data_IF_609682695295
#
_entry.id   IF_609682695295
#
_cell.length_a   1.000
_cell.length_b   1.000
_cell.length_c   1.000
_cell.angle_alpha   90.00
_cell.angle_beta   90.00
_cell.angle_gamma   90.00
#
_symmetry.space_group_name_H-M   'P 1'
#
loop_
_entity.id
_entity.type
_entity.pdbx_description
1 polymer ?
#
# COMPACT_ATOMS: atom_id res chain seq x y z
N UNK A 1 8.26 11.81 31.54
CA UNK A 1 8.22 13.33 30.61
C UNK A 1 7.35 13.20 28.67
N UNK A 2 6.45 13.61 28.73
CA UNK A 2 5.64 13.04 27.45
C UNK A 2 6.03 13.92 26.70
N UNK A 3 7.43 13.65 25.58
CA UNK A 3 7.96 13.89 24.87
C UNK A 3 6.95 13.92 23.88
N UNK A 4 6.96 15.30 23.15
CA UNK A 4 6.08 15.95 21.80
C UNK A 4 6.28 14.89 20.88
N UNK A 5 5.47 14.13 20.27
CA UNK A 5 5.94 12.99 19.45
C UNK A 5 5.85 13.23 18.11
N UNK A 6 7.28 13.06 17.67
CA UNK A 6 7.55 13.06 16.20
C UNK A 6 6.41 12.69 15.00
N UNK A 7 6.39 13.41 13.66
CA UNK A 7 5.41 13.79 12.86
C UNK A 7 6.13 12.96 11.82
N UNK A 8 7.43 12.68 11.76
CA UNK A 8 7.94 11.72 10.73
C UNK A 8 7.29 10.28 11.34
N UNK A 9 6.97 9.36 10.14
CA UNK A 9 6.42 8.21 9.78
C UNK A 9 7.40 7.34 10.16
N UNK A 10 8.52 7.68 10.13
CA UNK A 10 9.88 6.74 10.44
C UNK A 10 10.15 6.53 12.09
N UNK A 11 10.31 7.51 12.56
CA UNK A 11 10.11 8.01 13.86
C UNK A 11 9.09 7.36 14.57
N UNK A 12 7.55 7.89 14.24
CA UNK A 12 6.83 7.32 14.78
C UNK A 12 6.70 5.29 14.63
N UNK A 13 6.86 4.82 13.51
CA UNK A 13 7.28 3.68 13.30
C UNK A 13 8.47 2.85 13.65
N UNK A 14 9.35 3.49 14.74
CA UNK A 14 10.62 3.11 15.75
C UNK A 14 10.15 3.16 16.91
N UNK A 15 8.95 4.27 17.01
CA UNK A 15 9.05 4.67 18.64
C UNK A 15 9.88 5.61 19.07
N UNK A 16 10.80 6.24 18.48
CA UNK A 16 12.16 6.76 19.00
C UNK A 16 12.81 7.63 17.50
N UNK A 17 13.49 9.12 17.81
CA UNK A 17 13.87 9.89 16.72
C UNK A 17 14.95 9.52 16.97
N UNK A 18 15.92 8.65 17.17
CA UNK A 18 17.39 8.65 16.64
C UNK A 18 17.30 8.10 15.13
N UNK A 19 18.91 8.95 14.90
CA UNK A 19 18.74 8.49 13.28
C UNK A 19 19.33 7.37 12.88
N UNK A 20 19.93 7.02 11.55
CA UNK A 20 20.83 5.52 11.80
C UNK A 20 21.75 5.73 12.41
N UNK A 21 22.53 4.86 12.80
CA UNK A 21 23.30 4.15 13.85
C UNK A 21 25.11 4.83 13.32
N UNK A 22 24.92 4.15 11.59
CA UNK A 22 25.86 4.56 10.74
C UNK A 22 25.74 5.23 9.54
N UNK A 23 26.29 6.27 8.96
CA UNK A 23 25.77 6.55 7.90
C UNK A 23 24.92 5.79 6.60
N UNK A 24 24.15 6.04 5.91
CA UNK A 24 23.42 5.03 4.65
C UNK A 24 24.25 5.43 3.76
N UNK A 25 24.34 4.25 2.70
CA UNK A 25 25.55 4.16 2.03
C UNK A 25 24.55 4.31 0.81
N UNK A 26 25.41 5.29 -0.36
CA UNK A 26 24.61 5.99 -1.70
C UNK A 26 24.01 4.81 -2.38
N UNK A 27 24.30 3.53 -2.63
CA UNK A 27 23.35 2.18 -3.12
C UNK A 27 22.67 2.37 -2.14
N UNK A 28 22.54 2.17 -1.23
CA UNK A 28 21.01 1.94 -0.68
C UNK A 28 19.80 2.67 -0.69
N UNK A 29 20.35 3.92 -1.29
CA UNK A 29 19.44 5.44 -1.37
C UNK A 29 19.07 5.27 -2.78
N UNK A 30 20.54 5.35 -3.26
CA UNK A 30 19.68 4.91 -4.93
C UNK A 30 18.31 3.84 -5.16
N UNK A 31 18.91 2.48 -4.34
CA UNK A 31 17.78 1.09 -4.87
C UNK A 31 16.67 1.53 -4.24
N UNK A 32 16.75 2.29 -2.97
CA UNK A 32 15.37 2.76 -2.28
C UNK A 32 14.52 3.98 -3.21
N UNK A 33 15.26 4.68 -4.08
CA UNK A 33 14.64 5.50 -5.06
C UNK A 33 14.26 5.00 -6.13
N UNK A 34 14.86 4.18 -6.47
CA UNK A 34 14.66 3.66 -7.73
C UNK A 34 13.34 2.57 -7.38
N UNK A 35 13.42 1.73 -6.57
CA UNK A 35 11.49 1.38 -5.71
C UNK A 35 10.56 2.36 -5.73
N UNK A 36 10.77 3.29 -5.16
CA UNK A 36 9.92 4.52 -5.07
C UNK A 36 9.19 4.70 -6.52
N UNK A 37 10.40 5.19 -7.73
CA UNK A 37 10.02 5.64 -8.90
C UNK A 37 9.07 3.85 -9.36
N UNK A 38 9.51 2.83 -9.46
CA UNK A 38 8.60 2.03 -9.55
C UNK A 38 6.85 1.88 -9.33
N UNK A 39 7.07 2.55 -7.99
CA UNK A 39 5.66 2.10 -7.20
C UNK A 39 5.07 3.41 -7.59
N UNK A 40 5.61 4.58 -7.77
CA UNK A 40 5.05 5.53 -8.47
C UNK A 40 4.62 5.60 -9.99
N UNK A 41 5.72 4.36 -11.04
CA UNK A 41 4.88 3.96 -12.51
C UNK A 41 4.12 3.56 -12.54
N UNK A 42 3.75 2.54 -11.32
CA UNK A 42 2.31 1.04 -11.10
C UNK A 42 1.52 2.04 -10.71
N UNK A 43 1.22 2.98 -9.87
CA UNK A 43 0.25 3.91 -9.33
C UNK A 43 -0.17 4.53 -10.92
N UNK A 44 0.23 5.48 -11.56
CA UNK A 44 0.35 6.61 -12.21
C UNK A 44 -0.25 5.74 -13.48
N UNK A 45 -0.11 4.34 -13.64
CA UNK A 45 -0.82 3.59 -14.61
C UNK A 45 -2.08 3.11 -14.13
N UNK A 46 -2.05 2.50 -12.80
CA UNK A 46 -3.54 2.03 -12.39
C UNK A 46 -4.54 3.83 -12.20
N UNK A 47 -4.06 4.86 -12.13
CA UNK A 47 -4.33 5.70 -12.27
C UNK A 47 -5.23 6.40 -13.56
N UNK A 48 -4.29 6.12 -14.84
CA UNK A 48 -4.34 6.26 -15.85
C UNK A 48 -5.95 5.49 -16.60
N UNK A 49 -6.70 4.92 -15.96
CA UNK A 49 -7.56 3.91 -16.26
C UNK A 49 -8.50 4.09 -15.23
N UNK A 50 -8.57 5.38 -14.28
CA UNK A 50 -9.74 5.62 -13.72
C UNK A 50 -10.14 6.97 -13.97
N UNK A 51 -11.39 7.63 -14.37
CA UNK A 51 -11.78 8.73 -13.96
C UNK A 51 -11.01 9.79 -13.03
N UNK A 52 -10.89 9.34 -11.73
CA UNK A 52 -10.31 10.18 -10.38
C UNK A 52 -10.08 9.27 -9.64
N UNK A 53 -9.21 7.98 -9.80
CA UNK A 53 -8.55 7.34 -8.58
C UNK A 53 -8.53 7.47 -7.06
N UNK A 54 -9.12 8.55 -7.02
CA UNK A 54 -9.13 9.00 -5.20
C UNK A 54 -10.64 9.30 -5.22
N UNK A 55 -11.83 9.58 -5.99
CA UNK A 55 -12.97 9.33 -5.51
C UNK A 55 -13.56 8.98 -6.07
N UNK A 56 -14.12 8.82 -7.40
CA UNK A 56 -14.86 7.61 -7.62
C UNK A 56 -14.23 6.00 -8.07
N UNK A 57 -13.54 6.37 -8.05
CA UNK A 57 -11.97 4.93 -8.86
C UNK A 57 -13.24 3.90 -9.79
N UNK A 58 -14.16 4.52 -11.11
CA UNK A 58 -14.46 4.74 -11.74
C UNK A 58 -13.46 3.71 -13.12
N UNK A 59 -13.52 2.85 -13.78
CA UNK A 59 -12.64 2.71 -14.32
C UNK A 59 -13.09 3.05 -15.69
N UNK A 60 -12.57 3.09 -16.57
CA UNK A 60 -12.92 3.78 -18.14
C UNK A 60 -12.22 2.45 -18.94
N UNK A 61 -13.43 1.74 -19.62
CA UNK A 61 -13.04 1.46 -20.55
C UNK A 61 -13.86 1.42 -22.26
N UNK A 62 -12.96 1.34 -23.50
CA UNK A 62 -13.64 1.35 -24.64
C UNK A 62 -15.33 0.45 -24.67
N UNK A 63 -15.93 1.09 -25.10
CA UNK A 63 -17.31 1.16 -25.01
C UNK A 63 -17.21 -0.58 -26.04
N UNK A 64 -18.02 -1.43 -25.10
CA UNK A 64 -17.98 -2.53 -25.61
C UNK A 64 -16.41 -3.71 -25.27
N UNK A 65 -16.35 -3.13 -24.36
CA UNK A 65 -14.74 -3.84 -24.47
C UNK A 65 -15.26 -5.04 -24.01
N UNK A 66 -14.80 -6.66 -24.04
CA UNK A 66 -14.96 -7.33 -23.23
C UNK A 66 -14.49 -7.40 -21.91
N UNK A 67 -15.81 -7.76 -20.97
CA UNK A 67 -15.52 -7.54 -19.33
C UNK A 67 -14.38 -8.33 -18.44
N UNK A 68 -13.95 -9.23 -19.51
CA UNK A 68 -13.08 -10.44 -19.05
C UNK A 68 -11.75 -9.04 -19.65
N UNK A 69 -11.50 -8.69 -20.36
CA UNK A 69 -10.23 -7.93 -20.69
C UNK A 69 -9.96 -6.64 -20.15
N UNK A 70 -11.10 -6.04 -19.84
CA UNK A 70 -10.98 -5.19 -18.38
C UNK A 70 -10.94 -5.56 -16.92
N UNK A 71 -11.20 -6.55 -16.33
CA UNK A 71 -10.86 -7.48 -15.48
C UNK A 71 -9.53 -7.44 -15.58
N UNK A 72 -9.19 -8.51 -16.29
CA UNK A 72 -7.43 -8.88 -16.04
C UNK A 72 -6.47 -7.81 -16.61
N UNK A 73 -6.79 -6.56 -17.14
CA UNK A 73 -5.96 -5.52 -17.17
C UNK A 73 -6.09 -4.78 -15.97
N UNK A 74 -7.29 -4.77 -15.06
CA UNK A 74 -7.35 -3.79 -14.03
C UNK A 74 -6.50 -4.35 -12.75
N UNK A 75 -6.43 -5.95 -12.63
CA UNK A 75 -6.11 -7.01 -11.55
C UNK A 75 -4.79 -6.79 -11.97
N UNK A 76 -3.86 -7.12 -12.99
CA UNK A 76 -2.70 -6.55 -13.29
C UNK A 76 -2.02 -5.57 -12.80
N UNK A 77 -2.86 -4.45 -13.17
CA UNK A 77 -2.42 -2.91 -12.65
C UNK A 77 -2.14 -2.81 -11.71
N UNK A 78 -3.27 -3.03 -10.54
CA UNK A 78 -3.74 -3.01 -8.79
C UNK A 78 -2.53 -3.88 -8.76
N UNK A 79 -2.34 -5.43 -9.07
CA UNK A 79 -1.58 -5.95 -8.70
C UNK A 79 0.10 -5.45 -8.78
N UNK A 80 0.42 -4.92 -10.01
CA UNK A 80 2.27 -4.24 -9.72
C UNK A 80 2.32 -3.68 -9.28
N UNK A 81 0.82 -2.53 -9.05
CA UNK A 81 1.32 -1.71 -7.62
C UNK A 81 1.03 -1.94 -6.44
N UNK A 82 0.37 -3.14 -5.75
CA UNK A 82 0.83 -3.30 -4.85
C UNK A 82 2.18 -4.43 -4.39
N UNK A 83 2.61 -5.20 -5.28
CA UNK A 83 3.94 -5.85 -5.15
C UNK A 83 5.17 -5.08 -5.57
N UNK A 84 4.62 -3.81 -6.19
CA UNK A 84 5.92 -2.94 -5.95
C UNK A 84 5.80 -2.39 -4.64
N UNK A 85 5.15 -1.93 -3.92
CA UNK A 85 4.91 -1.25 -2.72
C UNK A 85 4.91 -2.13 -1.69
N UNK A 86 4.93 -3.59 -1.61
CA UNK A 86 5.40 -4.53 -0.83
C UNK A 86 7.03 -4.01 -0.59
N UNK A 87 7.80 -4.65 -2.36
CA UNK A 87 8.83 -4.71 -2.01
C UNK A 87 9.60 -3.47 -1.84
N UNK A 88 9.09 -2.01 -1.92
CA UNK A 88 9.35 -0.96 -1.52
C UNK A 88 9.50 -0.97 -0.08
N UNK A 89 8.52 -1.22 0.55
CA UNK A 89 8.39 -1.76 2.13
C UNK A 89 10.06 -2.37 2.93
N UNK A 90 9.65 -3.67 2.03
CA UNK A 90 10.88 -5.03 2.93
C UNK A 90 12.13 -3.99 2.18
N UNK A 91 12.45 -2.96 1.69
CA UNK A 91 13.79 -2.57 1.05
C UNK A 91 13.91 -1.62 2.60
N UNK A 92 13.05 -1.02 2.61
CA UNK A 92 13.13 0.25 3.70
C UNK A 92 13.35 -0.93 5.35
N UNK A 93 12.86 -1.67 5.19
CA UNK A 93 13.00 -2.64 6.58
C UNK A 93 13.81 -3.46 6.63
N UNK A 94 14.63 -3.68 5.23
CA UNK A 94 16.00 -4.35 5.06
C UNK A 94 17.46 -3.23 5.74
N UNK A 95 17.03 -1.87 5.37
CA UNK A 95 18.41 -0.91 5.74
C UNK A 95 18.07 -0.23 6.66
N UNK A 96 16.62 -0.55 7.87
CA UNK A 96 16.63 -0.19 9.47
C UNK A 96 16.84 -1.16 9.73
N UNK A 97 17.17 -2.64 9.71
CA UNK A 97 17.89 -3.53 10.20
C UNK A 97 18.91 -3.45 10.21
N UNK A 98 19.76 -3.02 9.00
CA UNK A 98 21.34 -2.82 8.57
C UNK A 98 21.81 -1.86 9.19
N UNK A 99 21.02 -0.72 9.86
CA UNK A 99 21.19 0.43 10.38
C UNK A 99 20.94 0.91 11.92
N UNK A 100 20.10 0.24 12.35
CA UNK A 100 19.80 0.03 13.56
C UNK A 100 20.03 -1.51 14.86
N UNK A 101 20.49 -0.99 15.78
CA UNK A 101 20.85 -2.20 16.55
C UNK A 101 19.79 -3.34 16.73
N UNK A 102 18.56 -2.73 16.68
CA UNK A 102 16.96 -3.12 16.75
C UNK A 102 16.62 -3.87 15.75
N UNK A 103 15.80 -5.39 15.87
CA UNK A 103 15.85 -6.08 14.73
C UNK A 103 14.38 -5.45 14.49
N UNK A 104 14.23 -5.00 13.18
CA UNK A 104 12.80 -4.67 12.64
C UNK A 104 12.35 -6.04 12.15
N UNK A 105 11.39 -6.45 12.59
CA UNK A 105 10.50 -7.59 12.09
C UNK A 105 9.21 -7.19 11.09
N UNK A 106 8.94 -7.97 10.22
CA UNK A 106 7.12 -7.58 9.52
C UNK A 106 6.33 -6.99 9.90
N UNK A 107 6.41 -7.34 11.27
CA UNK A 107 4.88 -6.95 12.73
C UNK A 107 5.36 -5.82 12.47
N UNK A 108 6.38 -4.58 12.37
CA UNK A 108 6.50 -3.24 12.49
C UNK A 108 5.62 -2.78 11.48
N UNK A 109 5.43 -3.36 10.15
CA UNK A 109 4.55 -3.37 8.92
C UNK A 109 2.98 -3.43 9.06
N UNK A 110 2.71 -5.08 10.06
CA UNK A 110 1.73 -5.27 9.68
C UNK A 110 1.35 -5.35 11.64
N UNK A 111 0.83 -3.89 12.03
CA UNK A 111 0.45 -4.10 13.00
C UNK A 111 -0.99 -4.76 13.60
N UNK A 112 -0.95 -5.39 15.00
CA UNK A 112 -1.45 -5.96 15.61
C UNK A 112 -3.00 -5.05 15.78
N UNK A 113 -3.97 -5.98 15.71
CA UNK A 113 -5.55 -5.40 15.82
C UNK A 113 -5.71 -4.27 16.68
N UNK A 114 -5.14 -4.30 18.01
CA UNK A 114 -5.35 -3.17 18.82
C UNK A 114 -4.19 -2.22 18.68
N UNK A 115 -3.54 -2.19 18.01
CA UNK A 115 -2.38 -1.79 17.97
C UNK A 115 -2.76 -0.11 17.15
N UNK A 116 -3.29 1.03 17.88
CA UNK A 116 -3.74 2.39 17.81
C UNK A 116 -2.33 3.16 17.26
N UNK A 117 -1.80 2.82 18.35
CA UNK A 117 -0.92 3.69 18.33
C UNK A 117 0.22 3.60 17.37
N UNK A 118 -0.13 2.55 16.06
CA UNK A 118 0.82 2.95 14.73
C UNK A 118 0.57 3.71 13.88
N UNK A 119 1.80 3.97 13.06
CA UNK A 119 1.42 5.41 11.78
C UNK A 119 0.27 4.96 11.07
N UNK A 120 -0.36 6.32 10.62
CA UNK A 120 -1.65 5.80 9.78
C UNK A 120 -0.97 5.21 8.17
N UNK A 121 -0.12 5.50 8.26
CA UNK A 121 1.12 4.89 6.84
C UNK A 121 1.00 2.91 6.78
N UNK A 122 1.25 2.48 7.79
CA UNK A 122 0.95 1.23 8.19
C UNK A 122 -0.07 0.39 8.45
N UNK A 123 -1.01 1.14 9.40
CA UNK A 123 -2.17 1.06 9.97
C UNK A 123 -3.15 0.73 8.15
N UNK A 124 -3.24 1.57 7.53
CA UNK A 124 -3.60 1.63 6.20
C UNK A 124 -3.16 0.18 5.24
N UNK A 125 -1.71 0.79 5.25
CA UNK A 125 -0.70 -0.45 4.33
C UNK A 125 -0.95 -1.90 4.54
N UNK A 126 -1.59 -1.83 5.83
CA UNK A 126 -2.00 -3.48 6.00
C UNK A 126 -3.11 -3.96 5.16
N UNK A 127 -4.14 -3.35 4.83
CA UNK A 127 -5.37 -3.99 3.76
C UNK A 127 -4.68 -3.80 2.47
N UNK A 128 -4.18 -3.06 2.08
CA UNK A 128 -2.73 -3.43 0.82
C UNK A 128 -2.18 -4.43 0.83
N UNK A 129 -1.16 -4.68 2.03
CA UNK A 129 -0.83 -6.19 2.48
C UNK A 129 -1.42 -7.44 2.04
N UNK A 130 -2.64 -6.92 2.71
CA UNK A 130 -3.65 -8.34 2.70
C UNK A 130 -4.01 -8.38 1.27
N UNK A 131 -4.15 -7.49 0.56
CA UNK A 131 -4.63 -8.13 -1.22
C UNK A 131 -4.00 -7.93 -1.89
N UNK A 132 -2.81 -7.77 -1.61
CA UNK A 132 -1.42 -8.26 -2.36
C UNK A 132 -1.41 -9.99 -1.84
N UNK A 133 -1.33 -10.55 -0.79
CA UNK A 133 -1.08 -11.52 -0.50
C UNK A 133 -2.20 -12.42 -0.92
N UNK A 134 -3.90 -12.04 -1.51
CA UNK A 134 -4.97 -12.71 -2.27
C UNK A 134 -4.56 -12.52 -3.20
N UNK A 135 -3.77 -11.87 -4.07
CA UNK A 135 -3.50 -12.03 -5.07
C UNK A 135 -2.34 -13.03 -5.29
N UNK A 136 -1.21 -13.31 -4.61
CA UNK A 136 -0.33 -14.13 -5.03
C UNK A 136 -0.53 -15.53 -4.48
N UNK A 137 -1.82 -15.58 -3.62
CA UNK A 137 -2.40 -17.22 -3.02
C UNK A 137 -3.35 -17.78 -3.85
N UNK A 138 -4.27 -16.60 -4.09
CA UNK A 138 -5.74 -16.72 -4.16
C UNK A 138 -6.44 -16.41 -5.51
N UNK A 139 -6.02 -16.12 -6.67
CA UNK A 139 -6.02 -15.92 -7.73
C UNK A 139 -7.62 -14.76 -7.53
N UNK A 140 -7.42 -13.43 -7.09
CA UNK A 140 -8.33 -12.68 -7.48
C UNK A 140 -9.76 -12.71 -6.66
N UNK A 141 -9.64 -13.86 -5.49
CA UNK A 141 -11.20 -13.93 -5.15
C UNK A 141 -11.90 -13.18 -4.31
N UNK A 142 -10.95 -12.41 -3.61
CA UNK A 142 -12.08 -11.23 -2.92
C UNK A 142 -12.68 -10.33 -3.89
N UNK A 143 -11.87 -9.84 -5.23
CA UNK A 143 -12.37 -8.96 -6.42
C UNK A 143 -13.72 -8.99 -7.05
N UNK A 144 -13.71 -8.05 -7.37
CA UNK A 144 -15.34 -8.14 -8.56
C UNK A 144 -15.21 -6.94 -9.75
N UNK A 145 -15.58 -7.18 -10.78
CA UNK A 145 -15.58 -5.72 -11.59
C UNK A 145 -17.20 -6.04 -11.74
N UNK A 146 -17.66 -4.56 -11.78
CA UNK A 146 -19.00 -4.83 -12.11
C UNK A 146 -19.30 -3.13 -12.89
N UNK A 147 -20.12 -3.63 -13.95
CA UNK A 147 -20.18 -2.50 -15.08
C UNK A 147 -21.23 -1.51 -14.42
N UNK A 148 -21.35 -0.50 -14.28
CA UNK A 148 -21.90 1.03 -13.91
C UNK A 148 -22.83 1.51 -14.86
N UNK A 149 -22.47 1.29 -16.47
CA UNK A 149 -23.15 1.95 -17.07
C UNK A 149 -22.19 2.39 -18.84
N UNK A 150 -22.55 3.18 -19.26
CA UNK A 150 -21.64 3.76 -20.38
C UNK A 150 -21.94 5.34 -20.47
N UNK A 151 -21.05 6.56 -20.15
CA UNK A 151 -20.97 7.87 -20.33
C UNK A 151 -19.93 7.80 -21.34
N UNK A 152 -19.77 9.19 -21.77
CA UNK A 152 -19.00 9.67 -22.72
C UNK A 152 -18.68 8.68 -24.32
N UNK A 153 -19.34 8.02 -24.41
CA UNK A 153 -18.82 6.43 -25.45
C UNK A 153 -17.91 5.76 -24.81
N UNK A 154 -17.87 5.67 -23.64
CA UNK A 154 -17.12 4.59 -22.29
C UNK A 154 -17.85 4.01 -21.56
N UNK A 155 -17.37 2.86 -21.21
CA UNK A 155 -18.19 1.92 -20.50
C UNK A 155 -17.45 2.08 -18.86
N UNK A 156 -18.11 2.42 -17.65
CA UNK A 156 -17.72 2.53 -16.83
C UNK A 156 -17.78 1.32 -15.74
N UNK A 157 -16.81 0.77 -15.11
CA UNK A 157 -16.88 -0.20 -14.03
C UNK A 157 -16.12 0.21 -12.65
N UNK A 158 -17.04 -0.44 -11.40
CA UNK A 158 -16.06 -0.35 -9.85
C UNK A 158 -15.32 -1.84 -10.00
N UNK A 159 -14.19 -1.26 -9.42
CA UNK A 159 -13.83 -2.53 -8.87
C UNK A 159 -14.16 -2.65 -7.34
N UNK A 160 -14.80 -3.88 -6.96
CA UNK A 160 -15.21 -3.93 -5.86
C UNK A 160 -14.33 -5.20 -4.60
N UNK A 161 -14.29 -5.23 -3.77
CA UNK A 161 -13.98 -5.99 -2.68
C UNK A 161 -14.73 -6.75 -1.82
N UNK A 162 -15.14 -7.97 -1.87
CA UNK A 162 -15.92 -8.44 -1.20
C UNK A 162 -15.10 -9.45 0.13
N UNK A 163 -15.15 -8.63 0.97
CA UNK A 163 -14.94 -8.89 2.60
C UNK A 163 -15.20 -10.28 3.08
N UNK A 164 -16.62 -10.95 2.59
CA UNK A 164 -16.91 -12.32 2.55
C UNK A 164 -15.71 -13.55 2.13
N UNK A 165 -15.49 -13.34 0.90
CA UNK A 165 -14.41 -13.83 0.09
C UNK A 165 -13.00 -14.17 0.39
N UNK A 166 -12.86 -12.63 1.06
CA UNK A 166 -10.93 -12.75 1.68
C UNK A 166 -11.10 -13.21 3.06
N UNK A 167 -12.17 -13.42 3.83
CA UNK A 167 -11.96 -14.06 5.35
C UNK A 167 -12.40 -15.25 5.23
N UNK A 168 -13.05 -15.67 3.94
CA UNK A 168 -13.14 -17.31 4.18
C UNK A 168 -11.43 -18.44 3.60
N UNK A 169 -10.72 -17.37 3.38
CA UNK A 169 -9.57 -18.08 3.16
C UNK A 169 -8.27 -17.42 3.62
N UNK A 170 -7.71 -17.66 4.42
CA UNK A 170 -6.82 -17.45 5.71
C UNK A 170 -5.42 -17.59 4.74
N UNK A 171 -4.82 -17.21 3.78
CA UNK A 171 -3.57 -17.35 2.93
C UNK A 171 -2.33 -16.00 3.74
N UNK A 172 -1.14 -16.47 3.88
CA UNK A 172 0.12 -14.75 3.55
C UNK A 172 0.65 -15.12 5.30
N UNK A 173 0.57 -15.85 6.08
CA UNK A 173 1.57 -15.68 7.48
C UNK A 173 0.73 -14.57 8.48
N UNK A 174 -0.51 -14.33 8.78
CA UNK A 174 -1.34 -14.19 10.02
C UNK A 174 -1.86 -15.36 9.89
N UNK A 175 -2.27 -15.29 11.46
CA UNK A 175 -2.83 -16.19 12.69
C UNK A 175 -4.47 -16.11 11.94
N UNK A 176 -5.08 -15.00 11.44
CA UNK A 176 -6.61 -14.46 10.97
C UNK A 176 -6.31 -13.93 9.60
N UNK A 177 -7.60 -13.75 8.64
CA UNK A 177 -7.21 -13.32 7.73
C UNK A 177 -7.44 -11.74 7.96
N UNK A 178 -8.43 -11.37 9.32
CA UNK A 178 -9.33 -10.44 9.55
C UNK A 178 -8.05 -9.47 10.11
N UNK A 179 -7.01 -9.62 10.30
CA UNK A 179 -5.79 -9.04 10.77
C UNK A 179 -5.81 -7.77 9.70
N UNK A 180 -5.59 -8.14 8.59
CA UNK A 180 -5.71 -7.28 7.31
C UNK A 180 -6.59 -6.28 7.53
N UNK A 181 -7.71 -6.51 7.73
CA UNK A 181 -8.74 -5.57 7.78
C UNK A 181 -9.30 -4.53 8.95
N UNK A 182 -8.27 -4.79 10.16
CA UNK A 182 -8.63 -4.72 11.51
C UNK A 182 -8.41 -3.22 11.62
N UNK A 183 -7.71 -2.17 10.39
CA UNK A 183 -7.27 -0.93 10.31
C UNK A 183 -8.05 0.05 9.72
N UNK A 184 -9.05 -0.48 8.64
CA UNK A 184 -9.50 -0.05 7.10
C UNK A 184 -11.31 -0.40 7.97
N UNK A 185 -12.01 0.79 8.25
CA UNK A 185 -13.52 1.02 7.86
C UNK A 185 -14.01 0.19 6.67
N UNK A 186 -14.99 -0.73 6.88
CA UNK A 186 -15.98 -1.50 5.72
C UNK A 186 -16.15 -0.48 4.54
N UNK A 187 -16.47 0.40 4.52
CA UNK A 187 -17.27 1.50 3.47
C UNK A 187 -16.01 1.88 2.67
N UNK A 188 -14.40 1.73 3.27
CA UNK A 188 -13.33 2.56 2.07
C UNK A 188 -12.52 1.60 1.87
N UNK A 189 -13.45 0.12 2.11
CA UNK A 189 -12.66 -1.25 1.66
C UNK A 189 -13.39 -1.72 0.48
N UNK A 190 -14.57 -1.49 0.90
CA UNK A 190 -15.89 -1.53 -0.38
C UNK A 190 -15.26 -1.29 -2.03
N UNK A 191 -14.75 -0.07 -1.70
CA UNK A 191 -14.00 0.02 -3.31
C UNK A 191 -12.37 0.20 -3.29
N UNK A 192 -11.84 -0.47 -3.13
CA UNK A 192 -10.50 -0.32 -3.46
C UNK A 192 -9.58 0.54 -4.41
N UNK A 193 -9.91 0.89 -4.94
CA UNK A 193 -9.38 2.23 -6.37
C UNK A 193 -8.83 3.45 -5.39
N UNK A 194 -10.25 4.42 -4.73
CA UNK A 194 -10.22 5.39 -4.12
C UNK A 194 -9.46 5.03 -2.63
N UNK A 195 -9.30 3.76 -2.16
CA UNK A 195 -8.49 3.42 -1.22
C UNK A 195 -6.68 3.50 -1.81
N UNK A 196 -6.67 2.88 -2.76
CA UNK A 196 -5.13 2.89 -2.80
C UNK A 196 -4.55 4.50 -3.63
N UNK A 197 -5.31 5.43 -4.36
CA UNK A 197 -5.33 6.79 -4.51
C UNK A 197 -5.23 7.13 -3.43
N UNK A 198 -6.20 7.30 -2.37
CA UNK A 198 -6.04 8.31 -1.12
C UNK A 198 -4.51 7.87 -0.48
N UNK A 199 -4.09 6.52 -0.57
CA UNK A 199 -2.91 5.90 0.26
C UNK A 199 -1.98 6.50 -0.38
N UNK A 200 -1.74 6.40 -1.73
CA UNK A 200 -0.65 6.82 -2.18
C UNK A 200 -0.50 8.05 -2.31
N UNK A 201 -1.47 9.38 -2.60
CA UNK A 201 -1.37 10.95 -2.98
C UNK A 201 -0.85 11.15 -1.06
N UNK A 202 -1.75 10.71 -0.13
CA UNK A 202 -1.18 11.29 0.71
C UNK A 202 -0.29 10.42 1.86
N UNK A 203 -0.31 9.47 1.89
CA UNK A 203 0.44 8.64 3.02
C UNK A 203 2.13 7.92 2.10
N UNK A 204 2.35 7.74 0.88
CA UNK A 204 3.04 6.88 0.63
C UNK A 204 4.05 8.15 0.17
N UNK A 205 3.62 9.06 0.04
CA UNK A 205 4.43 10.54 -0.52
C UNK A 205 5.19 10.86 0.37
N UNK A 206 4.53 10.89 2.22
CA UNK A 206 4.58 11.37 2.99
C UNK A 206 6.17 10.39 3.76
N UNK A 207 5.63 8.98 3.61
CA UNK A 207 6.60 8.18 4.22
C UNK A 207 7.53 8.06 3.35
N UNK A 208 7.80 8.18 2.13
CA UNK A 208 8.99 8.26 1.73
C UNK A 208 10.16 9.13 1.45
N UNK A 209 9.26 10.96 1.72
CA UNK A 209 10.14 11.72 2.44
C UNK A 209 10.47 11.52 3.72
N UNK A 210 9.75 11.29 4.89
CA UNK A 210 10.10 10.77 5.92
C UNK A 210 10.91 9.91 6.04
N UNK A 211 11.56 8.98 5.17
CA UNK A 211 12.45 7.83 5.03
C UNK A 211 13.79 9.04 4.56
N UNK A 212 13.70 9.66 3.89
CA UNK A 212 14.60 9.87 3.32
C UNK A 212 15.30 11.00 4.16
N UNK A 213 14.39 11.75 4.75
CA UNK A 213 14.71 12.80 6.11
C UNK A 213 15.42 11.78 7.18
N UNK A 214 15.04 10.78 7.50
CA UNK A 214 15.78 10.09 8.48
C UNK A 214 17.04 9.59 7.87
N UNK A 215 17.47 9.29 6.88
CA UNK A 215 18.79 8.89 6.49
C UNK A 215 19.33 9.70 6.13
N UNK A 216 19.13 11.15 6.72
CA UNK A 216 20.21 12.34 6.28
C UNK A 216 20.88 12.59 7.84
N UNK A 217 19.69 12.43 8.98
CA UNK A 217 19.90 13.22 10.27
C UNK A 217 21.57 12.53 10.65
N UNK A 218 22.07 11.96 10.33
CA UNK A 218 23.38 11.42 11.00
C UNK A 218 24.51 11.81 10.05
N UNK A 219 24.63 12.70 8.57
CA UNK A 219 25.09 13.11 7.79
C UNK A 219 26.14 14.67 7.75
N UNK A 220 26.83 14.87 8.55
CA UNK A 220 26.86 16.33 9.62
C UNK A 220 27.98 15.48 10.33
#
# INVERSE_FOLDING_TARGET
MTGSGSTNTIDQLLGHTDGPSKPIADRDLTRVRSSAYIVHGNFARLDEICDDITTSGLISARESAAKTDVRNEVYRRTHNYLSSLYSYNEQIRTILNDRLSENIHKGYFLPARDNKGSPEYIRRGTFLWGLRNDFQHGDYWCLSIEKQGSMDGQDKYHLFFKKEYFEATAKGNLDSSGDYLAHAPDSDLEYPLPYIGDFHRNLFNEFETAFENWCTRNST
#
